data_IF_217249081606
#
_entry.id   IF_217249081606
#
_cell.length_a   1.000
_cell.length_b   1.000
_cell.length_c   1.000
_cell.angle_alpha   90.00
_cell.angle_beta   90.00
_cell.angle_gamma   90.00
#
_symmetry.space_group_name_H-M   'P 1'
#
loop_
_entity.id
_entity.type
_entity.pdbx_description
1 polymer ?
#
# COMPACT_ATOMS: atom_id res chain seq x y z
N UNK A 1 -2.03 -5.88 -25.15
CA UNK A 1 -1.96 -6.27 -23.11
C UNK A 1 -2.90 -7.26 -23.37
N UNK A 2 -2.60 -8.49 -22.49
CA UNK A 2 -3.23 -9.53 -22.22
C UNK A 2 -4.30 -9.18 -20.66
N UNK A 3 -5.71 -9.93 -20.93
CA UNK A 3 -6.51 -9.52 -19.84
C UNK A 3 -7.21 -11.12 -19.45
N UNK A 4 -6.89 -11.51 -18.10
CA UNK A 4 -7.54 -13.16 -17.80
C UNK A 4 -8.27 -12.78 -16.87
N UNK A 5 -9.50 -13.30 -17.01
CA UNK A 5 -10.63 -13.42 -15.74
C UNK A 5 -10.24 -15.22 -15.72
N UNK A 6 -11.04 -15.54 -13.97
CA UNK A 6 -11.00 -16.95 -13.60
C UNK A 6 -11.97 -17.55 -14.34
N UNK A 7 -12.91 -17.52 -15.22
CA UNK A 7 -14.26 -17.67 -15.89
C UNK A 7 -14.06 -17.96 -17.74
N UNK A 8 -12.50 -18.13 -18.10
CA UNK A 8 -12.53 -18.58 -18.94
C UNK A 8 -12.47 -17.39 -20.52
N UNK A 9 -12.21 -16.06 -20.18
CA UNK A 9 -11.83 -15.02 -21.43
C UNK A 9 -10.62 -14.43 -20.92
N UNK A 10 -9.77 -15.07 -22.08
CA UNK A 10 -9.01 -14.50 -22.50
C UNK A 10 -8.69 -13.17 -23.58
N UNK A 11 -8.99 -11.87 -22.60
CA UNK A 11 -9.36 -10.97 -23.94
C UNK A 11 -7.75 -10.16 -24.30
N UNK A 12 -7.87 -10.15 -25.21
CA UNK A 12 -6.14 -8.96 -25.96
C UNK A 12 -6.79 -7.62 -26.81
N UNK A 13 -6.50 -6.62 -25.71
CA UNK A 13 -6.50 -5.53 -26.02
C UNK A 13 -4.87 -5.26 -26.83
N UNK A 14 -5.81 -4.18 -28.02
CA UNK A 14 -4.48 -3.61 -29.06
C UNK A 14 -4.83 -2.13 -29.24
N UNK A 15 -4.09 -1.28 -29.45
CA UNK A 15 -4.34 -0.12 -30.17
C UNK A 15 -3.46 1.25 -29.64
N UNK A 16 -3.35 2.06 -30.02
CA UNK A 16 -3.15 3.22 -29.59
C UNK A 16 -3.25 3.50 -27.80
N UNK A 17 -2.15 3.90 -26.79
CA UNK A 17 -2.01 4.06 -25.72
C UNK A 17 -3.19 4.64 -24.91
N UNK A 18 -4.38 5.66 -25.35
CA UNK A 18 -5.37 5.88 -25.01
C UNK A 18 -6.41 4.97 -24.88
N UNK A 19 -6.34 4.41 -26.53
CA UNK A 19 -7.24 3.77 -26.81
C UNK A 19 -7.64 2.14 -25.46
N UNK A 20 -6.08 1.69 -25.31
CA UNK A 20 -5.64 0.65 -24.62
C UNK A 20 -6.17 1.22 -23.42
N UNK A 21 -5.92 2.06 -22.39
CA UNK A 21 -6.15 2.59 -21.23
C UNK A 21 -7.65 2.73 -20.94
N UNK A 22 -8.40 2.94 -21.77
CA UNK A 22 -9.82 3.25 -21.63
C UNK A 22 -10.52 2.03 -22.19
N UNK A 23 -9.96 1.07 -22.83
CA UNK A 23 -10.88 -0.84 -22.96
C UNK A 23 -10.24 -1.06 -21.94
N UNK A 24 -8.85 -1.31 -21.08
CA UNK A 24 -8.81 -1.44 -19.72
C UNK A 24 -9.76 -1.31 -18.67
N UNK A 25 -9.54 -0.17 -18.58
CA UNK A 25 -10.22 0.42 -17.60
C UNK A 25 -12.16 0.18 -17.69
N UNK A 26 -12.37 0.31 -18.67
CA UNK A 26 -14.01 -0.63 -18.73
C UNK A 26 -14.01 -2.29 -18.64
N UNK A 27 -13.24 -2.73 -18.71
CA UNK A 27 -12.98 -4.04 -18.64
C UNK A 27 -12.77 -4.93 -17.09
N UNK A 28 -11.91 -3.93 -16.56
CA UNK A 28 -11.53 -3.95 -14.92
C UNK A 28 -13.11 -3.25 -14.47
N UNK A 29 -13.98 -2.39 -15.28
CA UNK A 29 -15.25 -1.94 -14.13
C UNK A 29 -16.57 -2.91 -14.58
N UNK A 30 -16.36 -3.62 -15.77
CA UNK A 30 -17.45 -4.84 -16.05
C UNK A 30 -17.40 -6.12 -15.23
N UNK A 31 -15.99 -5.92 -14.89
CA UNK A 31 -15.39 -7.51 -14.15
C UNK A 31 -14.90 -7.39 -12.94
N UNK A 32 -15.57 -6.13 -12.57
CA UNK A 32 -15.47 -5.60 -10.82
C UNK A 32 -16.69 -5.90 -10.19
N UNK A 33 -16.63 -6.19 -9.27
CA UNK A 33 -18.03 -6.02 -8.21
C UNK A 33 -18.35 -4.46 -8.17
N UNK A 34 -19.60 -4.20 -7.50
CA UNK A 34 -20.24 -2.72 -7.11
C UNK A 34 -20.05 -2.73 -5.65
N UNK A 35 -19.72 -2.29 -4.92
CA UNK A 35 -19.59 -1.37 -3.42
C UNK A 35 -21.09 -0.54 -2.92
N UNK A 36 -21.87 -0.87 -2.30
CA UNK A 36 -22.67 -0.46 -1.79
C UNK A 36 -22.27 0.72 -0.01
N UNK A 37 -22.42 2.11 -0.88
CA UNK A 37 -21.64 2.83 0.45
C UNK A 37 -22.91 3.76 0.84
N UNK A 38 -23.09 4.26 2.04
CA UNK A 38 -23.56 5.52 2.74
C UNK A 38 -22.79 7.05 2.63
N UNK A 39 -23.42 7.61 1.87
CA UNK A 39 -22.88 9.00 1.81
C UNK A 39 -23.39 9.77 3.02
N UNK A 40 -22.33 10.84 3.17
CA UNK A 40 -22.83 11.68 4.41
C UNK A 40 -24.23 12.15 4.55
N UNK A 41 -24.98 12.36 3.69
CA UNK A 41 -26.28 12.87 3.86
C UNK A 41 -27.42 11.61 4.07
N UNK A 42 -26.65 10.36 4.14
CA UNK A 42 -27.55 9.39 4.42
C UNK A 42 -28.07 8.17 3.00
N UNK A 43 -27.81 8.66 1.91
CA UNK A 43 -27.98 7.74 0.71
C UNK A 43 -27.09 6.92 0.26
N UNK A 44 -27.77 5.48 -0.49
CA UNK A 44 -26.72 4.58 -0.80
C UNK A 44 -26.30 5.02 -1.91
N UNK A 45 -24.94 4.71 -2.10
CA UNK A 45 -24.39 4.79 -3.57
C UNK A 45 -23.63 3.37 -3.98
N UNK A 46 -24.02 3.30 -4.97
CA UNK A 46 -23.39 1.88 -5.62
C UNK A 46 -21.42 2.80 -6.66
N UNK A 47 -20.55 2.50 -5.69
CA UNK A 47 -19.14 2.44 -5.90
C UNK A 47 -18.61 1.20 -6.70
N UNK A 48 -17.54 2.01 -7.54
CA UNK A 48 -16.96 0.56 -8.21
C UNK A 48 -15.79 -0.02 -6.81
N UNK A 49 -15.84 -1.34 -6.75
CA UNK A 49 -14.98 -1.79 -5.92
C UNK A 49 -13.70 -1.50 -5.74
N UNK A 50 -12.91 -1.21 -6.68
CA UNK A 50 -11.75 -0.30 -6.90
C UNK A 50 -11.73 1.27 -7.30
N UNK A 51 -11.28 2.03 -6.77
CA UNK A 51 -11.09 3.31 -7.43
C UNK A 51 -10.63 3.40 -8.78
N UNK A 52 -11.57 4.13 -9.58
CA UNK A 52 -11.46 4.42 -10.78
C UNK A 52 -9.87 5.11 -11.30
N UNK A 53 -9.29 6.45 -10.31
CA UNK A 53 -8.20 7.22 -10.40
C UNK A 53 -7.07 6.33 -9.78
N UNK A 54 -7.01 5.62 -8.82
CA UNK A 54 -6.07 4.25 -8.89
C UNK A 54 -6.07 3.23 -9.79
N UNK A 55 -6.93 3.11 -10.38
CA UNK A 55 -6.90 2.00 -11.56
C UNK A 55 -6.33 2.26 -12.66
N UNK A 56 -6.74 3.77 -12.86
CA UNK A 56 -5.85 4.60 -14.12
C UNK A 56 -5.00 4.93 -14.20
N UNK A 57 -3.96 5.13 -12.79
CA UNK A 57 -3.17 5.65 -12.57
C UNK A 57 -2.24 4.00 -12.50
N UNK A 58 -2.50 2.97 -13.06
CA UNK A 58 -1.89 1.86 -12.49
C UNK A 58 -1.54 1.17 -14.09
N UNK A 59 -2.83 1.49 -14.70
CA UNK A 59 -2.73 1.09 -16.34
C UNK A 59 -2.42 1.87 -16.58
N UNK A 60 -1.97 3.47 -16.82
CA UNK A 60 -0.76 4.23 -17.49
C UNK A 60 0.30 4.06 -16.94
N UNK A 61 0.69 3.81 -15.73
CA UNK A 61 2.12 3.29 -15.78
C UNK A 61 2.45 1.74 -16.21
N UNK A 62 1.44 1.07 -16.09
CA UNK A 62 1.80 -0.26 -16.91
C UNK A 62 2.44 -0.20 -18.25
N UNK A 63 1.42 0.78 -18.68
CA UNK A 63 1.55 0.88 -20.42
C UNK A 63 3.09 1.57 -20.86
N UNK A 64 3.33 2.91 -20.19
CA UNK A 64 4.09 3.71 -20.24
C UNK A 64 5.60 3.28 -19.91
N UNK A 65 5.66 2.33 -18.53
CA UNK A 65 6.56 2.30 -17.92
C UNK A 65 7.20 0.71 -18.01
N UNK A 66 6.26 0.01 -19.01
CA UNK A 66 6.47 -1.68 -19.25
C UNK A 66 8.01 -1.15 -20.37
N UNK A 67 8.94 -2.56 -20.24
CA UNK A 67 9.80 -2.72 -21.16
C UNK A 67 9.72 -3.00 -22.49
N UNK A 68 10.02 -2.13 -23.42
CA UNK A 68 10.01 -2.09 -24.69
C UNK A 68 11.45 -2.62 -25.39
N UNK A 69 11.89 -3.25 -24.45
CA UNK A 69 13.32 -4.30 -25.35
C UNK A 69 13.21 -5.90 -25.02
N UNK A 70 14.25 -5.88 -24.68
CA UNK A 70 13.98 -7.84 -24.61
C UNK A 70 12.85 -8.43 -24.39
N UNK A 71 11.68 -8.15 -23.35
CA UNK A 71 10.31 -8.12 -23.03
C UNK A 71 9.85 -8.10 -24.30
N UNK A 72 9.89 -7.47 -25.42
CA UNK A 72 8.91 -7.38 -26.16
C UNK A 72 9.16 -8.69 -27.20
N UNK A 73 11.06 -8.85 -27.17
CA UNK A 73 11.23 -9.99 -28.44
C UNK A 73 10.88 -11.39 -27.65
N UNK A 74 10.46 -11.50 -26.67
CA UNK A 74 10.18 -12.76 -25.87
C UNK A 74 8.31 -12.72 -25.89
N UNK A 75 7.56 -11.90 -26.48
CA UNK A 75 6.26 -11.34 -26.64
C UNK A 75 5.61 -11.15 -24.76
N UNK A 76 6.20 -10.65 -24.05
CA UNK A 76 5.55 -10.48 -22.61
C UNK A 76 4.67 -9.40 -23.25
N UNK A 77 3.79 -9.08 -22.35
CA UNK A 77 2.39 -7.80 -23.10
C UNK A 77 2.02 -7.55 -21.17
N UNK A 78 1.57 -6.36 -21.23
CA UNK A 78 1.18 -6.30 -19.50
C UNK A 78 -0.37 -6.89 -19.77
N UNK A 79 -0.12 -7.17 -18.26
CA UNK A 79 -1.18 -8.14 -17.92
C UNK A 79 -2.13 -7.90 -17.00
N UNK A 80 -3.28 -7.61 -17.08
CA UNK A 80 -4.45 -7.76 -15.78
C UNK A 80 -5.19 -8.84 -15.75
N UNK A 81 -5.34 -9.16 -14.22
CA UNK A 81 -6.04 -10.64 -13.88
C UNK A 81 -6.65 -10.07 -12.39
N UNK A 82 -7.83 -10.50 -12.67
CA UNK A 82 -8.82 -10.45 -11.88
C UNK A 82 -9.27 -11.94 -10.84
N UNK A 83 -8.88 -11.72 -9.83
CA UNK A 83 -9.01 -13.30 -9.15
C UNK A 83 -10.30 -12.95 -7.62
N UNK A 84 -10.80 -14.38 -6.95
CA UNK A 84 -11.93 -13.61 -5.88
C UNK A 84 -11.27 -12.84 -4.54
N UNK A 85 -9.66 -12.85 -4.74
CA UNK A 85 -8.92 -12.36 -3.65
C UNK A 85 -8.29 -10.71 -4.20
N UNK A 86 -7.92 -10.50 -5.34
CA UNK A 86 -7.00 -9.13 -5.73
C UNK A 86 -7.40 -9.16 -6.90
N UNK A 87 -7.31 -7.81 -7.56
CA UNK A 87 -7.17 -7.21 -8.86
C UNK A 87 -5.41 -6.84 -9.06
N UNK A 88 -4.70 -7.73 -10.33
CA UNK A 88 -3.70 -7.80 -10.29
C UNK A 88 -2.91 -7.65 -11.72
N UNK A 89 -2.23 -6.26 -12.02
CA UNK A 89 -1.55 -5.95 -12.86
C UNK A 89 0.19 -6.01 -12.89
N UNK A 90 0.16 -6.76 -13.74
CA UNK A 90 1.81 -7.06 -14.52
C UNK A 90 1.91 -6.36 -15.29
N UNK A 91 3.05 -5.50 -15.16
CA UNK A 91 4.31 -4.64 -16.30
C UNK A 91 5.11 -5.32 -16.42
N UNK A 92 5.89 -5.74 -17.79
CA UNK A 92 7.03 -6.58 -18.12
C UNK A 92 7.94 -5.62 -17.65
N UNK A 93 8.98 -6.25 -17.34
CA UNK A 93 10.28 -5.09 -16.98
C UNK A 93 9.88 -4.62 -15.47
N UNK A 94 11.62 -4.14 -14.44
CA UNK A 94 11.08 -3.85 -13.21
C UNK A 94 11.17 -2.62 -13.14
N UNK A 95 10.99 -2.05 -11.53
CA UNK A 95 12.30 -0.45 -11.61
C UNK A 95 13.22 -0.13 -12.38
N UNK A 96 13.53 0.94 -12.89
CA UNK A 96 15.10 1.77 -12.91
C UNK A 96 15.15 2.72 -12.08
N UNK A 97 16.31 2.46 -11.29
CA UNK A 97 17.28 3.17 -10.88
C UNK A 97 15.93 3.74 -9.29
N UNK A 98 14.96 2.99 -8.93
CA UNK A 98 13.69 3.29 -7.62
C UNK A 98 14.37 1.79 -7.24
N UNK A 99 13.69 1.76 -5.87
CA UNK A 99 13.32 0.73 -5.43
C UNK A 99 11.36 0.84 -4.89
N UNK A 100 11.34 0.24 -4.33
CA UNK A 100 9.87 -0.23 -4.26
C UNK A 100 9.31 0.52 -2.89
N UNK A 101 10.25 0.43 -2.00
CA UNK A 101 10.60 1.26 -0.85
C UNK A 101 10.23 2.74 -1.03
N UNK A 102 11.55 3.37 -2.08
CA UNK A 102 11.62 4.96 -2.57
C UNK A 102 10.18 5.31 -3.58
N UNK A 103 9.74 4.15 -3.89
CA UNK A 103 8.18 4.56 -4.98
C UNK A 103 7.00 4.94 -4.18
N UNK A 104 7.27 4.01 -2.66
CA UNK A 104 6.04 4.46 -1.65
C UNK A 104 6.40 5.44 -0.81
N UNK A 105 7.89 6.03 -1.40
CA UNK A 105 8.09 7.53 0.19
C UNK A 105 7.47 8.65 -0.55
N UNK A 106 7.12 9.65 0.27
CA UNK A 106 5.99 11.05 -0.11
C UNK A 106 7.14 11.48 -0.61
N UNK A 107 8.30 11.78 -0.95
CA UNK A 107 9.67 12.33 -1.83
C UNK A 107 9.48 11.47 -3.43
N UNK A 108 8.94 12.82 -3.89
CA UNK A 108 8.35 12.73 -5.35
C UNK A 108 9.90 12.09 -5.79
N UNK A 109 9.74 11.27 -6.71
CA UNK A 109 11.18 10.74 -7.70
C UNK A 109 10.55 10.19 -8.95
N UNK A 110 11.33 10.95 -9.70
CA UNK A 110 10.96 10.61 -11.00
C UNK A 110 12.25 9.72 -11.65
N UNK A 111 11.67 8.31 -12.50
CA UNK A 111 12.86 8.05 -12.63
C UNK A 111 12.11 7.07 -14.12
N UNK A 112 11.55 7.56 -15.47
CA UNK A 112 11.14 7.08 -16.26
C UNK A 112 11.61 5.62 -16.98
N UNK A 113 11.08 4.59 -17.28
CA UNK A 113 11.92 3.58 -18.32
C UNK A 113 11.95 3.97 -19.32
N UNK A 114 10.75 4.30 -20.18
CA UNK A 114 10.81 4.79 -21.25
C UNK A 114 10.78 6.45 -21.31
N UNK A 115 11.98 6.87 -21.27
CA UNK A 115 11.91 8.60 -21.20
C UNK A 115 11.02 9.52 -22.46
N UNK A 116 11.17 8.85 -23.50
CA UNK A 116 10.98 9.28 -25.02
C UNK A 116 8.97 9.20 -24.76
N UNK A 117 8.78 7.71 -24.43
CA UNK A 117 7.39 7.69 -24.09
C UNK A 117 6.36 8.16 -23.48
N UNK A 118 7.35 8.16 -21.92
CA UNK A 118 6.95 9.49 -21.25
C UNK A 118 6.38 10.60 -21.46
N UNK A 119 7.14 11.33 -22.07
CA UNK A 119 7.43 12.67 -22.57
C UNK A 119 6.22 13.09 -23.50
N UNK A 120 5.88 11.64 -24.64
CA UNK A 120 4.83 11.80 -25.63
C UNK A 120 3.56 11.46 -24.83
N UNK A 121 3.62 10.66 -23.50
CA UNK A 121 1.97 10.38 -23.10
C UNK A 121 1.58 11.26 -22.15
N UNK A 122 2.13 12.10 -21.90
CA UNK A 122 1.83 13.77 -21.24
C UNK A 122 0.88 14.41 -22.35
N UNK A 123 1.07 14.18 -23.42
CA UNK A 123 0.55 15.13 -24.40
C UNK A 123 -0.60 14.04 -24.97
N UNK A 124 -0.80 12.87 -25.00
CA UNK A 124 -1.87 11.84 -25.39
C UNK A 124 -3.01 11.99 -24.41
N UNK A 125 -4.19 11.91 -25.39
CA UNK A 125 -5.90 12.29 -24.66
C UNK A 125 -6.12 11.11 -24.92
N UNK A 126 -7.13 10.90 -24.06
CA UNK A 126 -8.72 9.49 -24.29
C UNK A 126 -9.46 10.41 -25.39
N UNK A 127 -10.03 9.28 -26.02
CA UNK A 127 -11.37 10.48 -26.44
C UNK A 127 -12.35 10.93 -26.27
N UNK A 128 -12.37 11.09 -24.35
CA UNK A 128 -13.02 12.14 -23.58
C UNK A 128 -12.15 12.94 -23.27
N UNK A 129 -10.96 13.25 -23.75
CA UNK A 129 -10.12 14.91 -23.85
C UNK A 129 -8.99 14.38 -22.32
N UNK A 130 -9.68 13.05 -21.39
CA UNK A 130 -8.27 13.18 -20.42
C UNK A 130 -7.07 13.04 -20.64
N UNK A 131 -6.14 13.44 -19.88
CA UNK A 131 -4.38 12.73 -20.65
C UNK A 131 -4.27 11.82 -19.69
N UNK A 132 -3.48 10.89 -20.34
CA UNK A 132 -3.28 9.64 -20.86
C UNK A 132 -2.17 9.42 -19.09
N UNK A 133 -1.43 10.35 -19.08
CA UNK A 133 -0.21 10.47 -17.22
C UNK A 133 -0.73 11.93 -17.11
N UNK A 134 -0.66 12.31 -15.94
CA UNK A 134 -0.59 13.72 -15.79
C UNK A 134 1.03 14.47 -15.39
N UNK A 135 2.13 13.71 -15.18
CA UNK A 135 3.43 14.21 -15.60
C UNK A 135 3.89 14.37 -14.38
N UNK A 136 3.08 14.99 -12.88
CA UNK A 136 3.59 15.52 -11.95
C UNK A 136 4.38 14.70 -11.07
N UNK A 137 4.62 13.26 -10.88
CA UNK A 137 5.33 12.45 -10.39
C UNK A 137 4.78 12.03 -9.09
N UNK A 138 3.04 11.91 -9.00
CA UNK A 138 2.95 11.61 -7.76
C UNK A 138 1.51 10.23 -7.40
N UNK A 139 2.14 10.14 -8.93
CA UNK A 139 0.76 9.24 -9.67
C UNK A 139 0.88 7.46 -8.43
N UNK A 140 1.41 7.23 -7.83
CA UNK A 140 1.70 6.09 -6.79
C UNK A 140 0.93 6.71 -5.41
N UNK A 141 1.56 7.79 -4.87
CA UNK A 141 0.66 8.55 -3.61
C UNK A 141 -0.97 8.79 -3.69
N UNK A 142 -1.31 8.54 -4.93
CA UNK A 142 -2.82 9.05 -5.76
C UNK A 142 -2.98 7.49 -5.70
N UNK A 143 -2.37 6.45 -6.43
CA UNK A 143 -2.69 5.30 -5.88
C UNK A 143 -3.22 4.76 -4.08
N UNK A 144 -2.21 5.38 -3.62
CA UNK A 144 -2.19 4.95 -2.08
C UNK A 144 -3.15 5.76 -1.11
N UNK A 145 -3.40 6.55 -1.83
CA UNK A 145 -4.54 7.70 -1.34
C UNK A 145 -5.72 7.30 -1.55
N UNK A 146 -6.22 7.37 -3.17
CA UNK A 146 -7.54 7.01 -3.36
C UNK A 146 -8.24 5.29 -3.18
N UNK A 147 -6.99 4.32 -2.58
CA UNK A 147 -7.34 2.98 -2.17
C UNK A 147 -7.54 3.74 -0.45
N UNK A 148 -7.08 4.42 0.10
CA UNK A 148 -7.12 4.42 1.15
C UNK A 148 -8.88 5.34 1.48
N UNK A 149 -9.43 6.63 0.48
CA UNK A 149 -10.38 6.86 0.66
C UNK A 149 -11.45 5.52 0.68
N UNK A 150 -11.26 4.96 -0.27
CA UNK A 150 -11.88 3.71 -0.86
C UNK A 150 -11.80 2.72 0.22
N UNK A 151 -11.39 2.91 1.68
CA UNK A 151 -11.45 2.15 2.81
C UNK A 151 -10.85 0.43 2.04
N UNK A 152 -10.33 0.06 1.28
CA UNK A 152 -9.30 -0.59 0.59
C UNK A 152 -8.18 -0.99 1.38
N UNK A 153 -7.65 -2.27 1.66
CA UNK A 153 -6.48 -2.46 2.09
C UNK A 153 -5.54 -2.14 1.03
N UNK A 154 -4.24 -1.48 1.55
CA UNK A 154 -2.98 -0.71 0.99
C UNK A 154 -2.69 -1.84 -0.08
N UNK A 155 -2.51 -1.25 -1.45
CA UNK A 155 -1.82 -2.24 -2.65
C UNK A 155 -0.50 -2.70 -2.17
N UNK A 156 -0.32 -3.48 -3.43
CA UNK A 156 1.17 -3.83 -2.81
C UNK A 156 1.81 -3.96 -4.01
N UNK A 157 3.05 -3.20 -4.20
CA UNK A 157 4.13 -3.16 -4.79
C UNK A 157 5.08 -4.40 -5.06
N UNK A 158 5.13 -5.04 -6.08
CA UNK A 158 6.46 -6.08 -6.19
C UNK A 158 6.82 -6.14 -7.28
N UNK A 159 8.34 -6.03 -7.03
CA UNK A 159 9.65 -5.59 -8.27
C UNK A 159 10.54 -6.85 -8.13
N UNK A 160 10.13 -7.63 -8.97
CA UNK A 160 11.57 -9.20 -9.28
C UNK A 160 12.84 -8.44 -10.54
N UNK A 161 12.57 -7.14 -10.73
CA UNK A 161 13.78 -6.74 -12.02
C UNK A 161 13.37 -7.56 -13.41
N UNK A 162 12.30 -8.26 -13.04
CA UNK A 162 11.48 -8.50 -14.69
C UNK A 162 10.11 -8.08 -14.94
N UNK A 163 9.71 -8.04 -14.09
CA UNK A 163 8.42 -7.76 -13.90
C UNK A 163 7.65 -7.09 -12.64
N UNK A 164 6.89 -5.87 -13.08
CA UNK A 164 6.58 -5.05 -11.95
C UNK A 164 5.21 -5.32 -11.80
N UNK A 165 4.64 -5.90 -10.47
CA UNK A 165 3.53 -5.92 -9.51
C UNK A 165 2.94 -5.14 -9.21
N UNK A 166 1.79 -4.90 -9.48
CA UNK A 166 0.24 -4.13 -8.48
C UNK A 166 -0.41 -5.11 -8.35
N UNK A 167 -0.42 -5.15 -7.11
CA UNK A 167 -1.50 -5.60 -6.23
C UNK A 167 -2.82 -5.14 -5.57
N UNK A 168 -3.85 -5.45 -6.24
CA UNK A 168 -5.12 -4.51 -5.00
C UNK A 168 -5.85 -6.05 -4.44
N UNK A 169 -5.69 -5.97 -3.20
CA UNK A 169 -6.53 -6.83 -2.04
C UNK A 169 -8.25 -6.32 -2.49
N UNK A 170 -8.51 -7.41 -2.54
CA UNK A 170 -10.31 -7.21 -2.59
C UNK A 170 -10.58 -7.32 -0.74
N UNK A 171 -12.04 -6.93 -0.36
CA UNK A 171 -12.20 -6.30 0.77
C UNK A 171 -12.20 -5.41 1.44
N UNK A 172 -12.67 -5.20 2.88
CA UNK A 172 -12.54 -3.90 3.85
C UNK A 172 -10.80 -3.63 4.18
N UNK A 173 -10.85 -2.87 4.61
CA UNK A 173 -9.58 -2.24 4.58
C UNK A 173 -9.13 -3.15 6.60
N UNK A 174 -10.50 -3.06 7.54
CA UNK A 174 -10.74 -3.12 8.94
C UNK A 174 -11.24 -4.61 8.61
N UNK A 175 -11.63 -5.12 10.07
CA UNK A 175 -12.18 -6.53 10.10
C UNK A 175 -13.41 -5.89 10.76
N UNK A 176 -14.41 -6.87 10.26
CA UNK A 176 -15.89 -6.99 11.07
C UNK A 176 -15.92 -6.03 12.10
N UNK A 177 -15.05 -6.80 13.39
CA UNK A 177 -15.11 -6.25 14.45
C UNK A 177 -14.16 -4.70 14.77
N UNK A 178 -13.28 -4.59 13.58
CA UNK A 178 -12.84 -2.91 13.80
C UNK A 178 -13.62 -1.97 13.39
N UNK A 179 -14.41 -2.61 12.38
CA UNK A 179 -15.46 -1.59 11.21
C UNK A 179 -16.91 -1.79 12.74
N UNK A 180 -16.77 -2.06 13.07
CA UNK A 180 -18.19 -2.42 14.41
C UNK A 180 -17.82 -1.52 15.28
N UNK A 181 -16.56 -1.96 16.10
CA UNK A 181 -16.25 -0.73 16.65
C UNK A 181 -15.74 0.77 16.51
N UNK A 182 -15.21 1.25 14.94
CA UNK A 182 -15.35 2.21 14.65
C UNK A 182 -16.46 3.20 14.36
N UNK A 183 -17.60 1.91 14.01
CA UNK A 183 -18.65 2.65 13.88
C UNK A 183 -19.27 3.14 15.28
N UNK A 184 -19.07 2.58 16.24
CA UNK A 184 -19.20 2.61 17.92
C UNK A 184 -18.64 3.93 18.50
N UNK A 185 -17.64 4.11 17.91
CA UNK A 185 -16.87 5.94 18.11
C UNK A 185 -17.49 6.83 17.62
N UNK A 186 -18.14 6.57 16.55
CA UNK A 186 -18.86 7.50 15.84
C UNK A 186 -20.60 7.84 16.13
N UNK A 187 -21.01 7.12 17.36
CA UNK A 187 -22.27 7.16 17.32
C UNK A 187 -22.50 8.94 18.51
N UNK A 188 -21.51 9.53 18.47
CA UNK A 188 -21.60 10.45 18.76
C UNK A 188 -21.66 11.76 18.38
N UNK A 189 -21.58 11.45 16.78
CA UNK A 189 -22.03 12.39 15.64
C UNK A 189 -21.18 12.81 14.74
N UNK A 190 -19.77 12.44 15.66
CA UNK A 190 -18.27 12.24 15.12
C UNK A 190 -18.43 11.77 13.43
N UNK A 191 -17.55 11.93 12.41
CA UNK A 191 -17.14 11.13 11.52
C UNK A 191 -15.63 11.02 11.38
N UNK A 192 -15.41 9.96 11.25
CA UNK A 192 -13.98 10.07 11.18
C UNK A 192 -13.17 9.93 9.70
N UNK A 193 -12.45 10.57 9.24
CA UNK A 193 -11.70 10.26 7.83
C UNK A 193 -11.11 8.66 7.84
N UNK A 194 -10.79 8.56 6.84
CA UNK A 194 -9.84 7.05 6.35
C UNK A 194 -8.34 7.04 7.53
N UNK A 195 -8.17 8.17 7.13
CA UNK A 195 -7.00 8.69 7.81
C UNK A 195 -7.00 8.22 9.34
N UNK A 196 -7.78 8.94 9.99
CA UNK A 196 -8.00 9.10 10.72
C UNK A 196 -8.68 7.51 11.68
N UNK A 197 -9.35 6.70 11.00
CA UNK A 197 -10.10 5.46 11.54
C UNK A 197 -8.79 4.93 10.90
N UNK A 198 -7.81 4.75 10.51
CA UNK A 198 -6.46 4.46 10.11
C UNK A 198 -5.07 4.73 11.81
N UNK A 199 -5.29 5.45 12.24
CA UNK A 199 -4.52 5.64 12.82
C UNK A 199 -5.31 5.12 14.17
N UNK A 200 -6.47 5.25 14.68
CA UNK A 200 -7.63 4.68 15.64
C UNK A 200 -7.55 3.38 15.76
N UNK A 201 -7.12 2.64 14.32
CA UNK A 201 -7.05 0.76 14.39
C UNK A 201 -5.63 0.80 14.37
N UNK A 202 -4.50 1.65 14.67
CA UNK A 202 -3.25 1.13 14.61
C UNK A 202 -3.33 1.65 16.51
N UNK A 203 -3.72 2.54 16.54
CA UNK A 203 -3.73 2.45 18.37
C UNK A 203 -4.58 1.16 18.81
N UNK A 204 -5.29 0.66 18.47
CA UNK A 204 -6.21 -0.14 18.97
C UNK A 204 -5.14 -1.58 18.79
N UNK A 205 -4.49 -1.67 17.75
CA UNK A 205 -3.63 -2.84 17.41
C UNK A 205 -2.50 -3.03 18.29
N UNK A 206 -1.53 -1.61 18.19
CA UNK A 206 -0.41 -1.59 18.77
C UNK A 206 -0.34 -0.85 19.99
N UNK A 207 -1.45 -0.14 20.62
CA UNK A 207 -1.39 0.49 21.68
C UNK A 207 -0.94 2.58 21.20
N UNK A 208 -0.67 2.89 22.84
CA UNK A 208 -0.10 4.15 22.86
C UNK A 208 1.26 4.55 21.51
N UNK A 209 1.67 5.67 20.95
CA UNK A 209 2.46 6.06 20.22
C UNK A 209 3.07 7.60 20.44
N UNK A 210 3.75 7.64 20.26
CA UNK A 210 3.82 9.27 19.98
C UNK A 210 4.11 10.04 18.70
N UNK A 211 3.96 11.55 19.27
CA UNK A 211 3.82 12.35 17.92
C UNK A 211 4.93 12.35 17.10
N UNK A 212 5.88 11.94 17.46
CA UNK A 212 7.29 11.90 16.00
C UNK A 212 6.94 10.54 15.32
N UNK A 213 6.65 9.44 16.21
CA UNK A 213 6.60 8.46 15.18
C UNK A 213 5.07 8.11 14.49
N UNK A 214 3.75 9.12 14.58
CA UNK A 214 2.45 9.48 13.51
C UNK A 214 3.51 10.54 12.43
N UNK A 215 4.00 10.99 12.85
CA UNK A 215 4.48 12.42 11.90
C UNK A 215 5.20 11.63 11.00
N UNK A 216 6.22 10.71 11.17
CA UNK A 216 7.09 9.93 10.60
C UNK A 216 6.44 9.04 9.63
N UNK A 217 5.18 8.55 10.24
CA UNK A 217 4.44 7.49 9.36
C UNK A 217 3.18 7.88 8.24
N UNK A 218 2.62 9.41 8.81
CA UNK A 218 1.88 10.19 8.65
C UNK A 218 2.55 11.31 7.47
N UNK A 219 3.60 10.80 7.35
CA UNK A 219 4.53 12.06 6.98
C UNK A 219 3.96 12.99 5.86
N UNK A 220 3.43 12.00 4.25
CA UNK A 220 2.61 12.73 3.42
C UNK A 220 2.24 13.74 3.70
N UNK A 221 1.21 13.86 5.26
CA UNK A 221 -0.02 14.82 5.41
C UNK A 221 0.91 16.29 6.39
N UNK A 222 2.32 15.95 6.48
CA UNK A 222 2.60 17.11 7.51
C UNK A 222 2.38 17.42 8.36
N UNK A 223 3.11 17.44 9.87
CA UNK A 223 3.21 17.83 10.90
C UNK A 223 2.00 18.53 11.80
N UNK A 224 1.65 19.75 10.67
CA UNK A 224 0.57 20.43 10.72
C UNK A 224 -0.69 19.73 10.91
N UNK A 225 -1.08 19.15 9.86
CA UNK A 225 -2.22 18.04 9.97
C UNK A 225 -2.40 17.26 10.19
N UNK A 226 -1.18 16.65 10.73
CA UNK A 226 -1.15 15.60 11.75
C UNK A 226 -1.94 16.26 13.32
N UNK A 227 -1.15 16.98 13.59
CA UNK A 227 -1.53 18.00 15.14
C UNK A 227 -2.75 18.55 14.91
N UNK A 228 -3.20 18.74 13.74
CA UNK A 228 -5.04 18.89 13.27
C UNK A 228 -5.44 17.75 13.70
N UNK A 229 -5.64 16.83 13.05
CA UNK A 229 -6.34 15.48 13.27
C UNK A 229 -6.45 14.85 14.68
N UNK A 230 -5.23 14.96 15.28
CA UNK A 230 -4.75 14.07 16.57
C UNK A 230 -5.63 15.38 17.65
N UNK A 231 -5.67 16.99 17.41
CA UNK A 231 -6.66 17.50 18.14
C UNK A 231 -8.11 17.54 17.82
N UNK A 232 -8.25 16.99 16.38
CA UNK A 232 -9.65 16.55 16.45
C UNK A 232 -10.06 15.39 17.37
N UNK A 233 -9.54 14.26 17.18
CA UNK A 233 -9.36 12.81 17.66
C UNK A 233 -9.47 12.97 19.38
N UNK A 234 -8.68 13.92 19.97
CA UNK A 234 -8.76 14.16 21.10
C UNK A 234 -10.18 15.21 21.83
N UNK A 235 -10.51 16.22 20.72
CA UNK A 235 -11.77 16.58 20.97
C UNK A 235 -13.29 15.90 20.89
N UNK A 236 -13.10 14.42 20.02
CA UNK A 236 -14.18 13.59 19.94
C UNK A 236 -14.19 12.53 20.92
N UNK A 237 -13.43 12.95 22.15
CA UNK A 237 -12.76 11.45 22.96
C UNK A 237 -12.67 10.56 22.66
N UNK A 238 -11.83 10.35 21.34
CA UNK A 238 -11.45 9.29 21.03
C UNK A 238 -10.18 8.56 21.01
N UNK A 239 -9.54 9.40 21.55
CA UNK A 239 -8.17 9.48 21.97
C UNK A 239 -7.58 9.82 23.32
N UNK A 240 -6.61 9.75 24.28
CA UNK A 240 -6.25 10.78 25.39
C UNK A 240 -4.35 11.04 24.75
N UNK A 241 -4.28 12.20 25.47
CA UNK A 241 -2.91 12.73 24.81
C UNK A 241 -2.70 12.75 26.86
N UNK A 242 -0.79 11.97 26.79
CA UNK A 242 -0.23 12.04 27.50
C UNK A 242 1.08 12.32 27.32
N UNK A 243 2.26 13.59 27.96
CA UNK A 243 3.43 13.68 27.56
C UNK A 243 4.00 13.28 26.42
N UNK A 244 2.79 13.61 25.25
CA UNK A 244 3.16 13.83 23.77
C UNK A 244 3.17 12.28 22.92
N UNK A 245 2.17 11.34 23.99
CA UNK A 245 2.14 10.60 23.39
C UNK A 245 0.60 9.85 23.69
N UNK A 246 -0.14 9.04 22.35
CA UNK A 246 -1.64 8.93 21.98
C UNK A 246 -2.19 7.95 22.28
N UNK A 247 -2.89 7.77 23.09
CA UNK A 247 -3.41 6.19 23.47
C UNK A 247 -5.04 6.61 22.81
N UNK A 248 -5.63 5.32 22.86
CA UNK A 248 -6.80 5.52 23.18
C UNK A 248 -7.71 5.97 24.14
N UNK A 249 -9.08 6.41 24.57
CA UNK A 249 -9.65 6.51 25.79
C UNK A 249 -10.15 5.14 26.63
N UNK A 250 -9.99 5.26 27.57
CA UNK A 250 -10.08 3.63 28.30
C UNK A 250 -9.40 2.80 28.05
N UNK A 251 -7.68 3.21 27.36
CA UNK A 251 -6.91 1.82 27.71
C UNK A 251 -6.08 2.54 28.72
N UNK A 252 -5.83 2.24 29.93
CA UNK A 252 -4.87 2.64 30.80
C UNK A 252 -3.54 2.43 29.84
N UNK A 253 -2.98 4.16 30.35
CA UNK A 253 -1.36 4.74 30.10
C UNK A 253 -0.39 3.72 30.85
N UNK A 254 -0.87 2.39 31.26
CA UNK A 254 0.05 1.87 32.31
C UNK A 254 1.31 0.80 31.71
N UNK A 255 1.60 0.84 30.63
CA UNK A 255 2.86 0.01 29.88
C UNK A 255 3.25 1.22 28.61
N UNK A 256 4.25 1.97 29.10
CA UNK A 256 5.43 2.03 28.15
C UNK A 256 5.37 0.71 27.51
N UNK A 257 5.67 -0.01 26.89
CA UNK A 257 5.92 -0.97 26.05
C UNK A 257 6.25 -0.47 24.43
N UNK A 258 7.53 -0.45 24.72
CA UNK A 258 8.44 -0.25 23.10
C UNK A 258 7.55 -1.51 22.29
N UNK A 259 7.19 -0.56 20.82
CA UNK A 259 6.68 -1.64 20.43
C UNK A 259 6.70 -3.07 19.78
N UNK A 260 6.20 -3.79 21.50
CA UNK A 260 6.65 -4.71 21.35
C UNK A 260 4.92 -5.49 20.59
N UNK A 261 5.19 -5.69 19.23
CA UNK A 261 3.89 -6.30 18.65
C UNK A 261 4.09 -7.94 19.31
N UNK A 262 2.57 -7.82 19.29
CA UNK A 262 2.31 -9.35 20.33
C UNK A 262 2.33 -10.60 19.81
N UNK A 263 3.09 -11.01 20.36
CA UNK A 263 3.36 -12.69 19.28
C UNK A 263 2.86 -13.23 18.63
N UNK A 264 1.23 -13.25 19.05
CA UNK A 264 0.00 -13.79 18.43
C UNK A 264 -0.31 -13.02 16.94
N UNK A 265 0.07 -11.81 16.74
CA UNK A 265 -0.14 -10.72 15.50
C UNK A 265 1.25 -11.31 14.50
N UNK A 266 2.38 -11.24 15.20
CA UNK A 266 3.53 -11.94 14.52
C UNK A 266 3.10 -13.49 13.86
N UNK A 267 2.59 -14.37 14.64
CA UNK A 267 2.27 -15.81 14.05
C UNK A 267 1.10 -15.97 13.12
N UNK A 268 0.30 -14.51 12.74
CA UNK A 268 -0.18 -14.61 12.05
C UNK A 268 0.02 -14.28 10.24
N UNK A 269 1.56 -13.48 10.51
CA UNK A 269 1.67 -13.28 9.59
C UNK A 269 3.12 -14.56 8.64
N UNK A 270 2.91 -15.49 9.59
CA UNK A 270 4.04 -16.48 9.29
C UNK A 270 4.84 -17.26 10.23
N UNK A 271 5.02 -18.84 9.96
CA UNK A 271 5.53 -19.75 10.89
C UNK A 271 6.63 -18.93 11.87
N UNK A 272 7.86 -18.62 10.41
CA UNK A 272 9.06 -18.08 11.27
C UNK A 272 9.05 -16.53 11.25
N UNK A 273 8.35 -15.96 11.11
CA UNK A 273 7.81 -14.02 11.62
C UNK A 273 8.17 -13.71 12.85
N UNK A 274 7.50 -14.79 14.19
CA UNK A 274 7.85 -14.36 15.55
C UNK A 274 9.47 -14.71 15.66
N UNK A 275 9.75 -15.98 15.60
CA UNK A 275 11.46 -15.97 15.98
C UNK A 275 12.17 -15.02 15.47
N UNK A 276 12.47 -14.77 14.17
CA UNK A 276 12.64 -13.92 13.12
C UNK A 276 12.83 -12.29 13.98
N UNK A 277 11.60 -11.71 14.00
CA UNK A 277 11.61 -10.98 14.64
C UNK A 277 12.19 -10.49 15.95
N UNK A 278 12.43 -11.53 17.03
CA UNK A 278 12.56 -11.98 17.81
C UNK A 278 14.31 -11.34 18.19
N UNK A 279 14.71 -12.10 17.22
CA UNK A 279 15.71 -12.17 16.90
C UNK A 279 16.30 -11.11 16.38
N UNK A 280 15.77 -10.22 16.20
CA UNK A 280 16.48 -8.55 16.00
C UNK A 280 16.41 -7.29 17.30
N UNK A 281 17.35 -7.02 17.78
CA UNK A 281 17.19 -6.40 19.03
C UNK A 281 16.66 -5.55 18.80
N UNK A 282 15.88 -4.40 20.11
CA UNK A 282 15.29 -4.01 20.27
C UNK A 282 15.87 -2.78 19.62
N UNK A 283 16.75 -2.17 20.21
CA UNK A 283 18.12 -1.71 20.31
C UNK A 283 19.64 -1.55 19.12
N UNK A 284 19.44 -1.63 18.03
CA UNK A 284 20.32 -1.68 17.40
C UNK A 284 19.86 -2.38 15.82
N UNK A 285 20.94 -2.58 14.78
CA UNK A 285 20.59 -3.60 13.58
C UNK A 285 21.11 -4.63 13.64
N UNK A 286 20.57 -5.65 12.24
CA UNK A 286 21.25 -6.71 12.73
C UNK A 286 21.34 -7.26 10.99
N UNK A 287 22.31 -7.90 10.67
CA UNK A 287 22.53 -8.54 9.49
C UNK A 287 22.26 -9.75 8.77
N UNK A 288 21.82 -10.01 7.68
CA UNK A 288 20.76 -11.20 7.26
C UNK A 288 21.69 -12.69 8.37
N UNK A 289 23.35 -12.64 7.98
CA UNK A 289 24.25 -13.11 9.00
C UNK A 289 24.02 -14.01 9.80
N UNK A 290 23.82 -12.31 10.84
CA UNK A 290 23.27 -12.56 12.51
C UNK A 290 22.39 -13.31 12.36
N UNK A 291 21.48 -12.89 11.64
CA UNK A 291 19.83 -13.97 12.03
C UNK A 291 20.02 -15.02 11.77
N UNK A 292 20.35 -15.68 10.46
CA UNK A 292 21.07 -16.98 10.21
C UNK A 292 21.57 -17.64 11.79
N UNK A 293 22.64 -16.71 12.30
CA UNK A 293 23.11 -17.52 13.38
C UNK A 293 22.70 -17.50 14.83
N UNK A 294 21.25 -16.78 14.71
CA UNK A 294 20.24 -16.39 15.65
C UNK A 294 19.28 -18.06 15.67
N UNK A 295 18.83 -18.11 14.82
CA UNK A 295 17.04 -18.44 14.52
C UNK A 295 17.74 -19.71 13.73
N UNK A 296 18.85 -20.35 12.96
CA UNK A 296 18.92 -21.35 12.26
C UNK A 296 18.25 -21.73 11.38
N UNK A 297 17.92 -20.21 10.76
CA UNK A 297 17.06 -20.40 9.57
C UNK A 297 18.06 -20.02 8.04
N UNK A 298 17.70 -20.72 7.28
CA UNK A 298 18.01 -20.81 5.89
C UNK A 298 18.13 -19.12 5.39
N UNK A 299 18.72 -18.84 4.72
CA UNK A 299 18.90 -17.18 3.63
C UNK A 299 17.22 -17.41 2.93
N UNK A 300 16.69 -18.42 2.56
CA UNK A 300 15.39 -18.07 2.39
C UNK A 300 14.13 -17.69 2.71
N UNK A 301 14.41 -18.76 4.26
CA UNK A 301 13.59 -18.37 5.13
C UNK A 301 13.33 -17.44 5.71
N UNK A 302 14.49 -17.04 6.40
CA UNK A 302 14.84 -15.61 6.61
C UNK A 302 14.23 -14.45 5.94
N UNK A 303 14.57 -14.55 4.44
CA UNK A 303 13.81 -13.32 3.58
C UNK A 303 12.44 -13.56 3.40
N UNK A 304 11.82 -14.77 3.43
CA UNK A 304 10.35 -14.99 3.42
C UNK A 304 9.86 -14.31 4.93
N UNK A 305 10.40 -14.99 6.05
CA UNK A 305 10.28 -14.30 7.02
C UNK A 305 9.89 -12.41 7.28
N UNK A 306 11.32 -12.10 6.89
CA UNK A 306 11.23 -10.61 6.84
C UNK A 306 10.36 -10.19 6.30
N UNK A 307 10.43 -10.51 4.61
CA UNK A 307 8.89 -9.70 3.94
C UNK A 307 8.04 -9.27 4.56
N UNK A 308 7.08 -9.41 5.14
CA UNK A 308 5.84 -9.43 5.87
C UNK A 308 6.45 -8.11 7.17
N UNK A 309 7.18 -8.71 7.79
CA UNK A 309 7.41 -7.63 8.82
C UNK A 309 8.29 -6.36 8.42
N UNK A 310 8.25 -6.13 7.07
CA UNK A 310 8.77 -4.71 5.80
C UNK A 310 7.56 -4.35 5.66
N UNK A 311 6.82 -5.62 5.50
CA UNK A 311 5.55 -4.97 4.73
C UNK A 311 4.41 -4.51 5.81
N UNK A 312 4.50 -4.65 6.82
CA UNK A 312 3.40 -4.39 7.98
C UNK A 312 4.60 -2.79 8.85
N UNK A 313 5.83 -2.54 8.16
CA UNK A 313 6.77 -1.47 8.76
C UNK A 313 7.05 -1.74 10.39
N UNK A 314 6.98 -3.16 10.79
CA UNK A 314 7.96 -3.70 12.45
C UNK A 314 9.67 -4.11 12.23
N UNK A 315 9.90 -4.26 10.92
CA UNK A 315 11.39 -3.99 10.29
C UNK A 315 11.74 -2.60 9.85
N UNK A 316 13.12 -2.34 9.85
CA UNK A 316 13.11 -1.45 8.50
C UNK A 316 14.66 -1.82 8.15
N UNK A 317 14.93 -2.23 6.65
CA UNK A 317 15.92 -2.90 6.07
C UNK A 317 16.76 -1.71 6.19
N UNK A 318 17.84 -1.70 6.30
CA UNK A 318 19.07 -0.22 5.74
C UNK A 318 20.35 -0.82 5.14
N UNK A 319 20.63 -0.05 3.99
CA UNK A 319 20.97 -0.45 2.98
C UNK A 319 20.71 -1.35 1.87
N UNK A 320 21.04 -1.17 0.46
CA UNK A 320 20.22 -2.35 -0.74
C UNK A 320 20.17 -3.50 -0.58
N UNK A 321 19.17 -3.87 -1.18
CA UNK A 321 19.19 -5.40 -1.32
C UNK A 321 20.11 -6.13 -2.11
N UNK A 322 20.26 -7.31 -1.08
CA UNK A 322 21.66 -8.08 -2.08
C UNK A 322 23.41 -7.20 -1.16
N UNK A 323 23.40 -6.46 -0.88
CA UNK A 323 24.78 -5.98 -0.65
C UNK A 323 25.06 -6.40 0.87
N UNK A 324 26.52 -6.73 0.95
CA UNK A 324 26.60 -7.63 2.03
C UNK A 324 26.74 -6.58 3.54
N UNK A 325 26.73 -5.00 3.72
CA UNK A 325 26.22 -4.52 4.21
C UNK A 325 24.78 -4.13 4.76
N UNK A 326 23.84 -4.83 4.48
CA UNK A 326 22.57 -4.66 4.21
C UNK A 326 22.07 -5.22 5.67
N UNK A 327 21.22 -4.41 6.52
CA UNK A 327 21.16 -4.74 8.23
C UNK A 327 19.29 -4.31 8.59
N UNK A 328 19.16 -4.93 9.44
CA UNK A 328 17.73 -4.74 9.81
C UNK A 328 17.67 -4.14 11.34
N UNK A 329 16.76 -3.21 11.31
CA UNK A 329 16.63 -3.31 12.67
C UNK A 329 14.54 -2.67 12.76
N UNK A 330 14.58 -3.27 14.18
CA UNK A 330 13.07 -2.64 14.80
C UNK A 330 12.61 -1.14 14.34
N UNK A 331 11.70 -1.22 13.79
CA UNK A 331 10.78 0.21 13.94
C UNK A 331 10.70 0.95 15.45
#
# INVERSE_FOLDING_TARGET
MCIRDRNRNLTEIEGPLPVMLTEAMEWIQQNSDTVSRYTNSGHLVDEPEFPPSAIREVLANALVHRDLGPSVDVGKKVEIRITERMLIVVSPGGLRGLSVSQLESPVLTKSPVNKRLYEIARYLRTEDGERVIEGEGGGIQEILAATREARLPKPRFIDNGVEFKVLFPRGSRFTEEQNTWLKGLQSGGEQFTPTEEDLLVELQNHGATSFQAITQRYSPLGAQSCRNMLRKLVGAGAIVESDGVFSLTGQSTGQHSDFTVRAESLAALGKNVPAVYQAIPPAGAVTLKELQATTGLSPAQLRYALEPLLDHAHVVMLGGQGQRSTTYRRT
#
